data_IF_951458006646
#
_entry.id   IF_951458006646
#
_cell.length_a   1.000
_cell.length_b   1.000
_cell.length_c   1.000
_cell.angle_alpha   90.00
_cell.angle_beta   90.00
_cell.angle_gamma   90.00
#
_symmetry.space_group_name_H-M   'P 1'
#
loop_
_entity.id
_entity.type
_entity.pdbx_description
1 polymer ?
#
# COMPACT_ATOMS: atom_id res chain seq x y z
N UNK A 1 162.52 -64.16 21.16
CA UNK A 1 163.73 -64.14 21.75
C UNK A 1 164.37 -65.78 22.19
N UNK A 2 165.16 -65.82 21.88
CA UNK A 2 166.32 -67.25 22.16
C UNK A 2 166.45 -67.16 23.96
N UNK A 3 167.23 -68.63 24.21
CA UNK A 3 168.22 -69.27 23.32
C UNK A 3 168.28 -70.62 23.57
N UNK A 4 169.56 -71.73 23.16
CA UNK A 4 170.38 -72.10 22.42
C UNK A 4 171.36 -72.78 22.32
N UNK A 5 171.74 -73.85 21.44
CA UNK A 5 173.26 -74.80 21.16
C UNK A 5 173.61 -75.53 22.84
N UNK A 6 174.73 -76.09 22.66
CA UNK A 6 175.59 -76.73 21.40
C UNK A 6 175.97 -77.90 21.20
N UNK A 7 177.27 -77.77 20.01
CA UNK A 7 178.16 -79.08 19.91
C UNK A 7 179.44 -79.29 20.83
N UNK A 8 180.11 -80.38 20.81
CA UNK A 8 180.50 -81.49 19.84
C UNK A 8 182.16 -81.66 20.56
N UNK A 9 182.88 -82.35 19.56
CA UNK A 9 183.62 -83.59 18.15
C UNK A 9 184.70 -83.51 17.59
N UNK A 10 184.47 -85.02 17.73
CA UNK A 10 186.30 -85.88 16.82
C UNK A 10 187.20 -85.90 17.35
N UNK A 11 188.58 -86.52 17.10
CA UNK A 11 188.65 -88.25 16.02
C UNK A 11 190.05 -89.21 16.31
N UNK A 12 190.13 -89.80 15.35
CA UNK A 12 190.85 -90.27 14.65
C UNK A 12 191.87 -91.34 15.45
N UNK A 13 192.83 -92.34 15.03
CA UNK A 13 193.49 -92.66 13.90
C UNK A 13 193.21 -94.21 13.27
N UNK A 14 194.63 -94.64 12.41
CA UNK A 14 194.68 -95.63 11.63
C UNK A 14 195.60 -96.75 12.23
N UNK A 15 196.46 -98.04 11.77
CA UNK A 15 196.73 -98.73 11.13
C UNK A 15 196.83 -99.46 11.15
N UNK A 16 197.12 -101.31 10.67
CA UNK A 16 196.55 -101.89 9.53
C UNK A 16 197.13 -103.68 9.55
N UNK A 17 196.42 -104.18 8.62
CA UNK A 17 197.39 -105.39 8.24
C UNK A 17 197.22 -106.83 9.24
N UNK A 18 196.33 -107.67 9.45
CA UNK A 18 196.13 -108.99 8.76
C UNK A 18 194.83 -109.72 9.05
N UNK A 19 194.71 -110.56 7.94
CA UNK A 19 194.60 -112.37 7.33
C UNK A 19 193.45 -112.52 8.15
N UNK A 20 191.86 -112.93 6.99
CA UNK A 20 190.92 -113.74 6.94
C UNK A 20 189.80 -113.31 8.14
N UNK A 21 189.70 -112.68 8.68
CA UNK A 21 188.45 -112.26 9.60
C UNK A 21 187.75 -111.19 9.40
N UNK A 22 187.35 -111.29 7.86
CA UNK A 22 186.52 -109.42 7.82
C UNK A 22 185.11 -109.88 6.77
N UNK A 23 184.92 -111.15 6.55
CA UNK A 23 183.35 -111.01 5.77
C UNK A 23 182.69 -111.38 6.75
N UNK A 24 182.18 -111.09 8.12
CA UNK A 24 180.80 -110.86 8.78
C UNK A 24 179.93 -109.71 9.11
N UNK A 25 181.02 -108.82 9.91
CA UNK A 25 180.62 -107.35 10.55
C UNK A 25 179.75 -106.58 9.29
N UNK A 26 179.74 -106.86 7.88
CA UNK A 26 179.11 -106.02 6.85
C UNK A 26 177.49 -106.85 6.93
N UNK A 27 176.93 -107.98 7.26
CA UNK A 27 175.82 -108.25 7.00
C UNK A 27 175.34 -107.80 8.75
N UNK A 28 175.73 -107.89 9.66
CA UNK A 28 174.72 -107.19 11.23
C UNK A 28 174.40 -105.55 11.20
N UNK A 29 175.20 -104.92 10.42
CA UNK A 29 175.12 -103.53 10.02
C UNK A 29 173.71 -102.93 9.10
N UNK A 30 173.59 -103.88 8.28
CA UNK A 30 172.20 -103.71 7.13
C UNK A 30 170.69 -104.15 7.98
N UNK A 31 171.14 -105.46 8.88
CA UNK A 31 169.68 -105.85 10.05
C UNK A 31 169.28 -104.73 10.61
N UNK A 32 170.27 -103.71 11.37
CA UNK A 32 169.72 -102.74 11.96
C UNK A 32 169.05 -101.66 11.05
N UNK A 33 169.49 -101.42 10.01
CA UNK A 33 168.90 -100.40 9.42
C UNK A 33 167.49 -100.51 9.33
N UNK A 34 167.16 -102.22 8.08
CA UNK A 34 166.04 -102.05 8.13
C UNK A 34 164.82 -102.37 9.03
N UNK A 35 165.61 -102.92 10.17
CA UNK A 35 164.44 -102.99 11.49
C UNK A 35 164.48 -101.23 12.07
N UNK A 36 165.15 -100.21 11.62
CA UNK A 36 165.12 -99.09 12.42
C UNK A 36 163.81 -98.09 10.88
N UNK A 37 163.85 -98.83 10.07
CA UNK A 37 163.13 -98.45 8.87
C UNK A 37 161.59 -99.02 9.20
N UNK A 38 161.84 -100.09 9.51
CA UNK A 38 160.13 -100.68 9.34
C UNK A 38 159.28 -99.97 10.75
N UNK A 39 160.25 -99.98 12.30
CA UNK A 39 159.74 -99.29 13.12
C UNK A 39 159.25 -97.92 12.50
N UNK A 40 160.66 -97.34 11.94
CA UNK A 40 159.19 -95.97 11.50
C UNK A 40 158.06 -96.09 10.32
N UNK A 41 157.82 -96.75 9.23
CA UNK A 41 156.97 -96.87 8.55
C UNK A 41 155.80 -97.49 9.37
N UNK A 42 155.74 -98.58 10.51
CA UNK A 42 155.10 -98.82 11.97
C UNK A 42 154.28 -97.63 12.61
N UNK A 43 155.09 -96.72 12.76
CA UNK A 43 154.70 -95.64 13.48
C UNK A 43 153.97 -94.41 12.40
N UNK A 44 154.39 -94.23 11.55
CA UNK A 44 153.76 -93.90 10.53
C UNK A 44 152.07 -94.19 10.17
N UNK A 45 152.67 -95.36 10.32
CA UNK A 45 151.51 -96.07 9.66
C UNK A 45 150.10 -96.19 10.79
N UNK A 46 150.44 -96.38 12.56
CA UNK A 46 149.36 -95.96 13.40
C UNK A 46 149.25 -94.51 13.26
N UNK A 47 150.17 -93.93 12.94
CA UNK A 47 149.99 -92.55 13.05
C UNK A 47 148.74 -91.54 12.10
N UNK A 48 148.98 -92.38 10.79
CA UNK A 48 148.02 -92.40 9.64
C UNK A 48 146.65 -93.26 10.24
N UNK A 49 146.74 -94.02 11.11
CA UNK A 49 145.42 -94.93 10.89
C UNK A 49 144.25 -94.40 12.45
N UNK A 50 145.40 -93.40 13.52
CA UNK A 50 144.73 -92.77 14.33
C UNK A 50 144.27 -91.42 13.37
N UNK A 51 144.84 -90.79 12.95
CA UNK A 51 144.27 -89.67 12.02
C UNK A 51 143.24 -89.97 11.50
N UNK A 52 143.14 -91.13 10.62
CA UNK A 52 142.05 -91.91 9.62
C UNK A 52 141.06 -92.14 10.24
N UNK A 53 141.06 -92.66 12.05
CA UNK A 53 139.99 -93.05 12.90
C UNK A 53 139.81 -91.66 13.46
N UNK A 54 140.72 -90.71 13.56
CA UNK A 54 139.89 -89.42 13.97
C UNK A 54 139.04 -88.77 13.02
N UNK A 55 139.44 -88.55 11.94
CA UNK A 55 138.69 -88.16 10.60
C UNK A 55 137.38 -88.84 10.42
N UNK A 56 137.39 -90.50 10.75
CA UNK A 56 135.88 -91.05 10.66
C UNK A 56 134.97 -90.21 11.85
N UNK A 57 135.56 -90.69 13.23
CA UNK A 57 134.71 -89.66 14.35
C UNK A 57 133.88 -88.24 14.08
N UNK A 58 135.25 -87.42 13.45
CA UNK A 58 134.63 -86.43 12.98
C UNK A 58 134.01 -86.33 12.23
N UNK A 59 133.98 -87.35 11.19
CA UNK A 59 132.75 -86.99 10.05
C UNK A 59 131.74 -87.71 10.46
N UNK A 60 131.78 -88.73 11.53
CA UNK A 60 130.10 -89.29 11.67
C UNK A 60 129.67 -88.11 13.32
N UNK A 61 130.24 -87.72 13.64
CA UNK A 61 129.87 -86.46 14.43
C UNK A 61 129.65 -85.06 13.37
N UNK A 62 129.96 -85.11 12.35
CA UNK A 62 129.62 -83.50 11.43
C UNK A 62 128.35 -84.48 11.15
N UNK A 63 128.20 -85.91 10.76
CA UNK A 63 127.04 -86.41 10.02
C UNK A 63 125.63 -86.11 10.74
N UNK A 64 126.20 -86.26 12.16
CA UNK A 64 125.05 -86.29 13.22
C UNK A 64 124.71 -85.15 13.54
N UNK A 65 125.61 -84.42 14.05
CA UNK A 65 125.76 -82.68 14.13
C UNK A 65 124.33 -81.73 13.00
N UNK A 66 124.81 -82.52 11.64
CA UNK A 66 123.74 -81.90 10.80
C UNK A 66 122.61 -82.89 10.45
N UNK A 67 122.20 -84.36 10.91
CA UNK A 67 121.46 -85.16 11.16
C UNK A 67 120.53 -84.65 11.86
N UNK A 68 120.76 -83.58 13.60
CA UNK A 68 120.33 -83.60 14.11
C UNK A 68 119.65 -81.76 13.64
N UNK A 69 120.34 -80.66 12.93
CA UNK A 69 119.77 -79.52 12.45
C UNK A 69 118.86 -79.65 11.55
N UNK A 70 118.64 -80.91 10.20
CA UNK A 70 117.96 -81.21 9.68
C UNK A 70 116.49 -81.72 10.06
N UNK A 71 116.88 -82.18 11.50
CA UNK A 71 115.32 -82.81 12.71
C UNK A 71 114.85 -81.55 13.03
N UNK A 72 115.76 -81.07 13.71
CA UNK A 72 114.97 -79.31 14.18
C UNK A 72 114.50 -78.57 12.86
N UNK A 73 115.50 -78.12 12.11
CA UNK A 73 114.03 -77.20 11.28
C UNK A 73 113.20 -78.20 10.69
N UNK A 74 113.25 -79.04 10.18
CA UNK A 74 112.35 -80.54 10.07
C UNK A 74 111.24 -79.83 10.88
N UNK A 75 111.19 -79.83 12.02
CA UNK A 75 110.28 -79.68 13.35
C UNK A 75 109.46 -78.57 13.31
N UNK A 76 110.77 -77.48 12.95
CA UNK A 76 110.34 -75.72 13.22
C UNK A 76 109.80 -75.62 11.73
N UNK A 77 109.93 -76.00 10.49
CA UNK A 77 109.21 -76.20 9.46
C UNK A 77 107.18 -76.45 9.47
N UNK A 78 107.49 -77.99 9.94
CA UNK A 78 106.19 -78.15 10.26
C UNK A 78 105.17 -77.71 11.47
N UNK A 79 106.17 -76.80 12.51
CA UNK A 79 105.67 -76.18 13.42
C UNK A 79 105.12 -74.78 12.86
N UNK A 80 105.69 -73.97 11.97
CA UNK A 80 105.84 -73.29 11.54
C UNK A 80 104.20 -73.33 10.45
N UNK A 81 104.19 -74.97 9.54
CA UNK A 81 103.18 -74.80 8.71
C UNK A 81 102.12 -75.10 9.57
N UNK A 82 101.96 -75.96 10.34
CA UNK A 82 100.86 -75.88 11.37
C UNK A 82 99.66 -74.67 12.10
N UNK A 83 100.79 -73.52 12.25
CA UNK A 83 100.56 -72.44 12.62
C UNK A 83 99.93 -71.48 11.59
N UNK A 84 100.37 -71.90 10.69
CA UNK A 84 100.43 -70.59 9.34
C UNK A 84 99.00 -71.56 8.53
N UNK A 85 98.57 -72.57 9.01
CA UNK A 85 97.46 -73.28 8.62
C UNK A 85 96.32 -73.08 9.74
N UNK A 86 96.38 -72.42 11.25
CA UNK A 86 96.07 -72.40 12.46
C UNK A 86 95.69 -70.89 11.62
N UNK A 87 96.40 -69.85 11.62
CA UNK A 87 95.71 -69.18 11.76
C UNK A 87 95.13 -68.36 10.16
N UNK A 88 95.01 -69.08 9.47
CA UNK A 88 94.68 -69.09 8.29
C UNK A 88 92.95 -69.41 8.35
N UNK A 89 93.05 -70.30 8.88
CA UNK A 89 91.50 -71.11 9.58
C UNK A 89 90.77 -70.02 10.62
N UNK A 90 91.51 -69.46 11.60
CA UNK A 90 90.89 -68.82 12.21
C UNK A 90 91.19 -66.87 11.46
N UNK A 91 91.54 -66.96 10.58
CA UNK A 91 91.69 -65.50 9.59
C UNK A 91 89.98 -65.92 8.77
N UNK A 92 89.97 -66.70 8.13
CA UNK A 92 88.92 -67.57 7.63
C UNK A 92 87.66 -67.37 8.06
N UNK A 93 87.57 -67.91 9.26
CA UNK A 93 86.61 -67.77 10.51
C UNK A 93 86.32 -66.29 10.74
N UNK A 94 87.44 -65.22 11.29
CA UNK A 94 86.88 -64.31 11.16
C UNK A 94 86.41 -63.48 10.13
N UNK A 95 86.74 -64.00 9.25
CA UNK A 95 86.10 -63.23 7.95
C UNK A 95 85.23 -63.22 7.85
N UNK A 96 84.61 -65.09 7.73
CA UNK A 96 83.34 -65.01 8.13
C UNK A 96 82.45 -64.71 8.58
N UNK A 97 82.90 -63.99 10.08
CA UNK A 97 82.21 -63.93 10.87
C UNK A 97 81.83 -62.15 10.51
N UNK A 98 83.19 -61.71 10.29
CA UNK A 98 82.66 -59.97 10.16
C UNK A 98 81.92 -59.99 8.28
N UNK A 99 81.68 -60.91 7.44
CA UNK A 99 80.85 -60.98 6.43
C UNK A 99 79.55 -60.84 6.79
N UNK A 100 79.26 -61.62 7.62
CA UNK A 100 77.60 -62.02 8.67
C UNK A 100 77.46 -60.81 9.37
N UNK A 101 78.55 -60.16 10.38
CA UNK A 101 78.10 -58.97 11.09
C UNK A 101 77.57 -57.88 10.04
N UNK A 102 77.99 -57.66 8.89
CA UNK A 102 77.96 -56.60 7.79
C UNK A 102 76.62 -56.79 7.14
N UNK A 103 76.35 -58.00 6.41
CA UNK A 103 75.20 -58.18 5.97
C UNK A 103 73.53 -58.15 6.83
N UNK A 104 73.90 -58.45 8.45
CA UNK A 104 73.09 -58.43 9.27
C UNK A 104 72.74 -56.69 9.73
N UNK A 105 74.14 -55.77 9.57
CA UNK A 105 74.30 -54.81 9.82
C UNK A 105 73.13 -53.88 8.82
N UNK A 106 73.74 -54.29 7.41
CA UNK A 106 73.21 -53.97 6.49
C UNK A 106 71.60 -54.20 6.32
N UNK A 107 70.74 -55.28 6.44
CA UNK A 107 69.37 -55.98 6.92
C UNK A 107 69.04 -54.56 8.25
N UNK A 108 69.68 -54.77 9.20
CA UNK A 108 68.91 -53.97 10.11
C UNK A 108 69.30 -51.82 9.69
N UNK A 109 70.20 -51.75 9.12
CA UNK A 109 69.99 -50.35 8.05
C UNK A 109 69.04 -50.02 7.20
N UNK A 110 68.56 -51.21 6.34
CA UNK A 110 67.73 -50.97 5.42
C UNK A 110 66.49 -51.05 5.79
N UNK A 111 66.03 -51.82 6.93
CA UNK A 111 64.75 -52.02 7.61
C UNK A 111 64.65 -50.93 8.13
N UNK A 112 65.29 -50.46 9.43
CA UNK A 112 65.22 -48.71 9.97
C UNK A 112 64.65 -47.75 9.11
N UNK A 113 65.82 -47.95 8.21
CA UNK A 113 65.19 -47.05 6.43
C UNK A 113 63.87 -47.08 5.99
N UNK A 114 63.13 -48.49 5.71
CA UNK A 114 61.71 -48.40 5.69
C UNK A 114 60.97 -48.13 6.47
N UNK A 115 60.99 -48.18 7.59
CA UNK A 115 60.30 -48.13 9.17
C UNK A 115 60.00 -46.60 8.93
N UNK A 116 61.12 -46.10 9.06
CA UNK A 116 61.10 -44.95 9.12
C UNK A 116 60.51 -43.80 7.70
N UNK A 117 60.82 -44.20 6.40
CA UNK A 117 60.19 -43.98 5.80
C UNK A 117 58.80 -43.95 5.45
N UNK A 118 58.52 -45.21 6.16
CA UNK A 118 56.93 -45.47 6.72
C UNK A 118 56.13 -44.44 7.75
N UNK A 119 56.83 -43.91 8.65
CA UNK A 119 56.60 -43.19 9.37
C UNK A 119 56.43 -41.53 8.72
N UNK A 120 57.58 -41.54 8.29
CA UNK A 120 57.26 -40.49 7.70
C UNK A 120 55.85 -39.89 6.83
N UNK A 121 55.88 -40.96 5.76
CA UNK A 121 54.74 -40.94 4.87
C UNK A 121 53.32 -41.12 6.11
N UNK A 122 53.06 -42.05 7.15
CA UNK A 122 52.04 -41.65 7.85
C UNK A 122 51.90 -40.19 8.85
N UNK A 123 52.77 -39.69 8.86
CA UNK A 123 52.91 -38.72 9.32
C UNK A 123 52.61 -37.35 8.47
N UNK A 124 53.17 -37.25 7.23
CA UNK A 124 52.70 -36.47 6.53
C UNK A 124 51.40 -36.62 5.92
N UNK A 125 50.55 -37.83 5.69
CA UNK A 125 48.96 -38.43 5.41
C UNK A 125 48.62 -37.68 7.08
N UNK A 126 49.08 -37.76 7.88
CA UNK A 126 48.01 -37.27 9.43
C UNK A 126 48.03 -35.23 9.29
N UNK A 127 49.26 -35.19 8.77
CA UNK A 127 49.51 -33.25 8.76
C UNK A 127 48.85 -33.17 7.24
N UNK A 128 48.43 -34.01 6.24
CA UNK A 128 47.72 -32.93 4.81
C UNK A 128 46.19 -33.13 5.56
N UNK A 129 45.92 -33.93 6.20
CA UNK A 129 44.67 -34.61 6.49
C UNK A 129 44.17 -33.56 7.38
N UNK A 130 44.83 -33.43 8.11
CA UNK A 130 44.62 -31.93 9.78
C UNK A 130 45.02 -30.36 9.24
N UNK A 131 45.29 -30.33 8.05
CA UNK A 131 45.29 -29.33 7.24
C UNK A 131 43.97 -28.94 6.10
N UNK A 132 43.87 -30.15 5.66
CA UNK A 132 42.33 -30.20 5.08
C UNK A 132 41.29 -30.08 5.83
N UNK A 133 40.97 -30.42 7.12
CA UNK A 133 39.82 -29.82 8.20
C UNK A 133 40.73 -28.34 8.59
N UNK A 134 41.63 -27.92 9.07
CA UNK A 134 41.71 -26.42 9.22
C UNK A 134 41.20 -25.64 8.39
N UNK A 135 41.93 -25.99 6.73
CA UNK A 135 41.27 -25.33 5.82
C UNK A 135 39.32 -25.23 5.63
N UNK A 136 39.11 -26.14 6.02
CA UNK A 136 37.41 -26.59 6.08
C UNK A 136 36.60 -25.79 7.39
N UNK A 137 37.39 -25.57 8.56
CA UNK A 137 36.74 -24.74 9.89
C UNK A 137 37.25 -23.83 9.69
N UNK A 138 38.36 -22.76 9.14
CA UNK A 138 38.39 -21.57 8.33
C UNK A 138 37.58 -21.02 7.12
N UNK A 139 37.05 -21.50 6.48
CA UNK A 139 35.87 -21.42 5.24
C UNK A 139 34.75 -21.60 5.76
N UNK A 140 34.35 -22.41 7.09
CA UNK A 140 33.05 -22.59 8.01
C UNK A 140 33.04 -21.32 9.01
N UNK A 141 33.96 -20.88 9.67
CA UNK A 141 34.13 -19.60 10.28
C UNK A 141 33.98 -18.56 9.64
N UNK A 142 34.41 -18.37 8.35
CA UNK A 142 34.36 -17.12 7.51
C UNK A 142 32.71 -17.10 7.09
N UNK A 143 32.43 -18.36 6.29
CA UNK A 143 31.02 -18.07 6.20
C UNK A 143 29.79 -18.14 7.40
N UNK A 144 30.11 -18.44 8.94
CA UNK A 144 29.37 -18.32 9.76
C UNK A 144 29.21 -16.89 9.95
N UNK A 145 30.78 -16.20 10.13
CA UNK A 145 30.73 -14.91 10.30
C UNK A 145 30.34 -13.57 9.71
N UNK A 146 30.04 -14.02 8.07
CA UNK A 146 29.56 -13.51 7.04
C UNK A 146 27.96 -13.67 7.27
N UNK A 147 27.06 -14.47 7.40
CA UNK A 147 26.15 -14.73 8.07
C UNK A 147 25.76 -14.14 9.06
N UNK A 148 26.12 -14.10 10.05
CA UNK A 148 25.77 -13.36 11.50
C UNK A 148 25.80 -11.66 11.29
N UNK A 149 26.83 -11.51 10.53
CA UNK A 149 26.67 -9.53 10.23
C UNK A 149 25.65 -9.53 9.19
N UNK A 150 25.13 -10.36 7.95
CA UNK A 150 23.86 -10.35 7.49
C UNK A 150 22.77 -10.53 8.21
N UNK A 151 22.47 -11.22 9.08
CA UNK A 151 21.64 -11.29 10.17
C UNK A 151 21.15 -10.25 11.35
N UNK A 152 22.33 -9.67 11.55
CA UNK A 152 22.45 -8.24 12.36
C UNK A 152 22.21 -7.38 11.48
N UNK A 153 22.61 -6.80 10.13
CA UNK A 153 21.67 -6.05 9.48
C UNK A 153 20.16 -6.28 9.21
N UNK A 154 19.98 -7.31 8.24
CA UNK A 154 18.77 -7.60 8.63
C UNK A 154 17.49 -7.54 9.80
N UNK A 155 18.24 -7.57 10.86
CA UNK A 155 17.68 -7.45 12.60
C UNK A 155 17.36 -5.72 12.48
N UNK A 156 18.59 -5.02 12.11
CA UNK A 156 18.38 -4.08 12.19
C UNK A 156 17.77 -3.14 11.28
N UNK A 157 17.39 -3.68 9.80
CA UNK A 157 16.68 -3.33 8.89
C UNK A 157 14.51 -3.37 9.57
N UNK A 158 14.91 -4.72 10.34
CA UNK A 158 13.32 -4.93 10.93
C UNK A 158 13.32 -3.92 11.91
N UNK A 159 14.07 -3.46 13.11
CA UNK A 159 14.19 -2.67 13.95
C UNK A 159 13.54 -1.35 13.02
N UNK A 160 14.45 -0.87 12.29
CA UNK A 160 13.99 0.19 11.82
C UNK A 160 12.77 0.52 10.82
N UNK A 161 12.14 -0.77 10.41
CA UNK A 161 11.06 -0.85 9.93
C UNK A 161 9.77 -0.91 10.88
N UNK A 162 9.87 -1.32 11.87
CA UNK A 162 9.23 -1.14 13.14
C UNK A 162 8.56 0.33 13.08
N UNK A 163 9.79 0.87 13.51
CA UNK A 163 9.78 2.42 14.07
C UNK A 163 9.18 3.28 13.73
N UNK A 164 9.11 3.07 11.77
CA UNK A 164 8.42 3.66 11.10
C UNK A 164 6.87 3.04 10.40
N UNK A 165 6.53 1.86 11.06
CA UNK A 165 5.60 1.59 11.36
C UNK A 165 5.02 2.22 12.24
N UNK A 166 5.82 1.86 13.65
CA UNK A 166 4.91 2.35 14.72
C UNK A 166 4.85 3.87 14.85
N UNK A 167 5.56 5.05 14.17
CA UNK A 167 5.27 6.30 14.06
C UNK A 167 4.23 6.48 12.79
N UNK A 168 4.09 5.81 12.03
CA UNK A 168 2.88 6.13 11.06
C UNK A 168 1.71 5.76 11.49
N UNK A 169 1.65 4.43 12.34
CA UNK A 169 0.23 3.99 12.86
C UNK A 169 0.04 5.64 13.74
N UNK A 170 1.09 6.03 14.70
CA UNK A 170 0.70 6.96 15.37
C UNK A 170 0.06 8.05 14.92
N UNK A 171 0.38 8.73 13.48
CA UNK A 171 0.31 9.96 12.99
C UNK A 171 -1.09 9.89 12.47
N UNK A 172 -1.35 8.55 12.01
CA UNK A 172 -2.59 8.63 10.95
C UNK A 172 -3.84 8.35 12.13
N UNK A 173 -3.73 8.17 13.62
CA UNK A 173 -4.51 7.41 14.66
C UNK A 173 -4.73 8.85 15.22
N UNK A 174 -3.69 10.32 15.37
CA UNK A 174 -3.63 11.30 15.57
C UNK A 174 -4.17 12.03 14.28
N UNK A 175 -4.59 11.88 13.55
CA UNK A 175 -4.87 12.64 12.01
C UNK A 175 -6.55 11.73 12.44
N UNK A 176 -6.70 10.59 12.40
CA UNK A 176 -8.33 10.07 12.65
C UNK A 176 -9.07 10.75 13.61
N UNK A 177 -8.22 10.83 15.21
CA UNK A 177 -8.98 11.80 16.23
C UNK A 177 -8.91 13.00 15.76
N UNK A 178 -7.93 13.91 14.87
CA UNK A 178 -8.64 15.29 14.60
C UNK A 178 -10.01 15.37 14.13
N UNK A 179 -9.61 14.21 12.98
CA UNK A 179 -10.80 14.36 12.13
C UNK A 179 -12.21 14.08 12.75
N UNK A 180 -12.04 13.20 13.52
CA UNK A 180 -13.47 12.68 14.19
C UNK A 180 -13.85 13.55 14.95
N UNK A 181 -12.78 14.84 15.63
CA UNK A 181 -13.22 15.95 16.25
C UNK A 181 -13.99 17.06 15.59
N UNK A 182 -13.42 17.32 14.67
CA UNK A 182 -13.65 18.10 13.33
C UNK A 182 -15.13 17.58 12.95
N UNK A 183 -15.83 16.63 12.76
CA UNK A 183 -16.80 16.13 11.99
C UNK A 183 -17.90 16.50 13.04
N UNK A 184 -17.37 15.83 14.50
CA UNK A 184 -17.93 16.03 15.86
C UNK A 184 -18.42 17.79 15.78
N UNK A 185 -17.35 18.44 16.04
CA UNK A 185 -18.11 19.60 16.11
C UNK A 185 -18.47 20.55 15.31
N UNK A 186 -18.79 20.03 14.02
CA UNK A 186 -19.60 20.64 12.70
C UNK A 186 -20.70 19.70 12.49
N UNK A 187 -21.19 18.98 13.38
CA UNK A 187 -22.59 17.58 13.23
C UNK A 187 -22.66 18.43 13.99
N UNK A 188 -22.34 18.87 15.16
CA UNK A 188 -22.85 19.70 16.47
C UNK A 188 -23.54 21.03 16.16
N UNK A 189 -22.32 21.93 15.64
CA UNK A 189 -23.23 22.90 15.24
C UNK A 189 -23.87 22.81 13.63
N UNK A 190 -24.37 21.89 13.22
CA UNK A 190 -25.64 22.18 13.09
C UNK A 190 -26.84 21.52 13.23
N UNK A 191 -26.59 20.95 14.07
CA UNK A 191 -27.54 20.40 15.02
C UNK A 191 -28.35 21.60 16.06
N UNK A 192 -27.00 22.55 16.05
CA UNK A 192 -27.79 23.88 17.06
C UNK A 192 -28.31 24.45 16.21
N UNK A 193 -27.96 24.62 15.15
CA UNK A 193 -28.52 25.49 13.60
C UNK A 193 -29.70 25.03 13.35
N UNK A 194 -30.34 23.92 13.19
CA UNK A 194 -31.14 23.36 12.58
C UNK A 194 -32.00 23.65 14.02
N UNK A 195 -31.44 22.83 15.31
CA UNK A 195 -32.35 23.46 16.63
C UNK A 195 -32.99 25.03 16.55
N UNK A 196 -32.02 25.80 16.29
CA UNK A 196 -32.45 27.51 16.64
C UNK A 196 -33.49 27.65 15.27
N UNK A 197 -32.80 27.31 13.89
CA UNK A 197 -33.88 27.31 12.89
C UNK A 197 -35.23 27.03 13.30
N UNK A 198 -35.60 25.63 13.67
CA UNK A 198 -36.77 24.99 14.28
C UNK A 198 -37.40 26.64 15.13
N UNK A 199 -37.01 26.42 16.15
CA UNK A 199 -37.63 27.60 17.33
C UNK A 199 -37.63 28.98 17.04
N UNK A 200 -36.72 29.32 16.20
CA UNK A 200 -37.19 30.54 15.15
C UNK A 200 -38.92 30.33 14.41
N UNK A 201 -38.39 29.19 13.56
CA UNK A 201 -39.89 29.04 12.58
C UNK A 201 -40.66 29.06 13.23
N UNK A 202 -41.00 28.25 14.46
CA UNK A 202 -42.02 27.76 15.79
C UNK A 202 -42.34 29.23 16.38
N UNK A 203 -41.35 29.99 17.05
CA UNK A 203 -41.49 31.22 17.45
C UNK A 203 -42.11 32.29 16.55
N UNK A 204 -42.43 32.09 15.44
CA UNK A 204 -42.67 32.95 13.88
C UNK A 204 -43.86 32.52 13.70
N UNK A 205 -44.00 30.95 13.34
CA UNK A 205 -45.45 30.86 13.33
C UNK A 205 -46.61 31.49 14.32
N UNK A 206 -46.01 31.04 16.10
CA UNK A 206 -46.73 31.04 17.39
C UNK A 206 -47.33 32.89 16.83
N UNK A 207 -46.35 33.90 17.05
CA UNK A 207 -46.25 34.92 16.74
C UNK A 207 -47.79 35.62 15.58
N UNK A 208 -47.24 34.83 14.49
CA UNK A 208 -48.43 34.81 13.20
C UNK A 208 -49.29 34.30 12.94
N UNK A 209 -50.03 33.69 14.19
CA UNK A 209 -50.97 32.76 14.24
C UNK A 209 -51.92 33.67 15.74
N UNK A 210 -50.69 34.17 16.49
CA UNK A 210 -51.44 34.95 17.64
C UNK A 210 -52.09 36.01 17.02
N UNK A 211 -51.14 37.01 15.97
CA UNK A 211 -51.12 37.96 15.58
C UNK A 211 -52.83 38.24 14.81
N UNK A 212 -52.89 36.83 14.00
CA UNK A 212 -53.86 36.67 13.03
C UNK A 212 -54.98 36.30 13.94
N UNK A 213 -55.27 35.71 15.16
CA UNK A 213 -56.64 35.59 16.22
C UNK A 213 -56.67 36.59 16.74
N UNK A 214 -55.69 38.00 17.14
CA UNK A 214 -56.13 38.96 17.42
C UNK A 214 -57.10 39.69 16.69
N UNK A 215 -56.51 39.88 15.20
CA UNK A 215 -56.95 40.85 14.29
C UNK A 215 -58.83 39.56 13.77
N UNK A 216 -58.75 38.81 14.03
CA UNK A 216 -60.04 37.97 13.72
C UNK A 216 -60.95 38.04 14.92
N UNK A 217 -60.61 38.68 16.24
CA UNK A 217 -61.16 38.98 17.22
C UNK A 217 -61.39 40.68 16.95
N UNK A 218 -61.04 41.08 16.59
CA UNK A 218 -60.71 42.65 15.84
C UNK A 218 -61.85 42.54 15.30
N UNK A 219 -62.07 42.15 14.00
CA UNK A 219 -62.38 41.97 13.11
C UNK A 219 -64.43 41.10 13.03
N UNK A 220 -64.35 40.23 14.10
CA UNK A 220 -65.77 39.77 14.85
C UNK A 220 -66.11 40.68 15.85
N UNK A 221 -65.21 41.71 16.49
CA UNK A 221 -65.73 42.39 17.29
C UNK A 221 -66.39 43.38 17.02
N UNK A 222 -66.05 44.25 15.05
CA UNK A 222 -66.58 45.35 14.61
C UNK A 222 -67.68 44.81 13.86
N UNK A 223 -67.30 43.31 13.34
CA UNK A 223 -68.85 42.67 12.98
C UNK A 223 -69.67 42.84 13.97
N UNK A 224 -70.01 42.98 15.20
CA UNK A 224 -70.59 42.97 15.94
C UNK A 224 -71.27 43.96 16.74
N UNK A 225 -70.60 44.89 16.52
CA UNK A 225 -70.90 46.70 16.39
C UNK A 225 -71.84 46.72 15.24
N UNK A 226 -71.52 46.71 14.34
CA UNK A 226 -72.46 46.65 13.09
C UNK A 226 -73.92 45.93 13.09
N UNK A 227 -73.80 44.62 13.61
CA UNK A 227 -75.26 44.07 14.03
C UNK A 227 -76.14 44.74 14.70
N UNK A 228 -75.28 44.76 15.91
CA UNK A 228 -75.42 45.54 17.01
C UNK A 228 -76.27 47.11 16.32
N UNK A 229 -75.60 47.92 15.70
CA UNK A 229 -76.27 49.28 15.00
C UNK A 229 -77.56 48.75 14.30
N UNK A 230 -77.60 47.79 13.18
CA UNK A 230 -78.25 47.52 12.54
C UNK A 230 -80.03 47.01 13.27
N UNK A 231 -78.91 46.19 14.31
CA UNK A 231 -80.86 45.37 14.94
C UNK A 231 -81.33 46.66 16.05
N UNK A 232 -80.69 47.87 16.70
CA UNK A 232 -81.37 48.80 16.75
C UNK A 232 -81.58 49.74 16.07
N UNK A 233 -81.44 49.86 14.97
CA UNK A 233 -82.00 50.76 13.84
C UNK A 233 -83.33 50.24 13.42
N UNK A 234 -83.43 48.40 13.17
CA UNK A 234 -84.45 47.80 12.94
C UNK A 234 -85.33 47.59 14.08
N UNK A 235 -85.09 47.95 15.62
CA UNK A 235 -85.68 48.42 16.48
C UNK A 235 -86.39 49.01 16.81
N UNK A 236 -85.89 50.55 16.23
CA UNK A 236 -86.61 51.75 16.44
C UNK A 236 -87.72 52.06 15.18
N UNK A 237 -87.44 51.49 14.11
CA UNK A 237 -88.39 51.62 13.14
C UNK A 237 -89.87 50.42 13.68
N UNK A 238 -89.24 49.11 13.80
CA UNK A 238 -90.29 48.76 14.71
C UNK A 238 -90.94 48.99 16.09
N UNK A 239 -90.53 49.94 16.75
CA UNK A 239 -91.27 50.94 17.29
C UNK A 239 -92.41 52.20 17.07
N UNK A 240 -91.59 52.28 16.05
CA UNK A 240 -92.34 53.77 15.54
C UNK A 240 -93.22 52.63 14.32
N UNK A 241 -93.43 51.73 13.50
CA UNK A 241 -94.36 51.20 13.28
C UNK A 241 -95.44 50.16 14.31
N UNK A 242 -95.25 50.49 15.85
CA UNK A 242 -95.22 49.47 16.73
C UNK A 242 -96.50 51.23 17.02
N UNK A 243 -95.77 52.41 17.49
CA UNK A 243 -96.80 53.10 17.66
C UNK A 243 -98.16 53.73 16.82
N UNK A 244 -97.32 53.86 15.27
CA UNK A 244 -98.36 54.24 13.97
C UNK A 244 -99.33 53.26 14.32
N UNK A 245 -99.08 51.91 14.20
CA UNK A 245 -100.61 50.85 14.36
C UNK A 245 -101.56 51.07 15.40
N UNK A 246 -100.63 51.56 16.57
CA UNK A 246 -101.82 52.02 17.92
C UNK A 246 -102.71 52.99 17.38
N UNK A 247 -102.35 54.04 16.90
CA UNK A 247 -102.45 55.59 16.44
C UNK A 247 -103.79 54.99 15.37
N UNK A 248 -103.04 54.08 14.32
CA UNK A 248 -104.18 53.96 13.22
C UNK A 248 -105.19 53.36 13.97
N UNK A 249 -105.26 52.04 15.06
CA UNK A 249 -106.22 51.43 15.96
C UNK A 249 -107.36 52.20 16.63
N UNK A 250 -106.42 53.25 16.59
CA UNK A 250 -107.21 54.30 17.81
C UNK A 250 -108.59 55.21 16.66
N UNK A 251 -107.62 55.69 15.62
CA UNK A 251 -108.40 56.33 14.62
C UNK A 251 -109.36 55.46 14.06
N UNK A 252 -109.52 54.29 13.47
CA UNK A 252 -110.19 53.19 13.09
C UNK A 252 -111.28 53.44 14.24
N UNK A 253 -110.84 52.93 15.52
CA UNK A 253 -111.73 53.41 16.09
C UNK A 253 -112.92 54.19 16.06
N UNK A 254 -112.63 55.80 16.60
CA UNK A 254 -112.97 56.83 16.33
C UNK A 254 -113.50 57.04 14.69
N UNK A 255 -113.59 56.46 13.89
CA UNK A 255 -114.25 56.66 12.64
C UNK A 255 -115.44 55.48 12.49
N UNK A 256 -114.90 54.79 13.05
CA UNK A 256 -116.28 53.20 13.43
C UNK A 256 -117.40 53.92 14.64
N UNK A 257 -117.24 54.74 15.67
CA UNK A 257 -118.13 55.71 16.40
C UNK A 257 -118.62 56.68 15.75
N UNK A 258 -117.63 56.99 14.51
CA UNK A 258 -118.64 58.35 13.73
C UNK A 258 -118.95 57.90 12.89
N UNK A 259 -118.64 56.72 12.49
CA UNK A 259 -119.68 56.06 11.12
C UNK A 259 -121.39 55.44 12.25
N UNK A 260 -120.81 55.06 13.26
CA UNK A 260 -122.20 54.59 13.55
C UNK A 260 -123.07 55.89 14.00
N UNK A 261 -122.47 56.95 14.40
CA UNK A 261 -123.24 58.33 14.80
C UNK A 261 -123.62 59.11 13.48
N UNK A 262 -122.93 58.83 12.20
CA UNK A 262 -123.35 59.09 10.89
C UNK A 262 -124.63 57.65 10.76
N UNK A 263 -124.71 56.51 10.48
CA UNK A 263 -125.56 55.67 10.33
C UNK A 263 -126.98 55.80 10.98
N UNK A 264 -126.89 56.39 12.72
CA UNK A 264 -128.25 56.81 13.35
C UNK A 264 -128.27 58.65 12.93
N UNK A 265 -127.62 59.09 12.88
CA UNK A 265 -127.95 60.38 11.65
C UNK A 265 -129.11 59.89 10.43
N UNK A 266 -127.81 59.29 9.45
CA UNK A 266 -128.41 58.73 8.36
C UNK A 266 -129.94 57.76 8.48
N UNK A 267 -130.23 57.31 9.15
CA UNK A 267 -131.35 56.24 9.96
C UNK A 267 -132.01 57.27 9.95
N UNK A 268 -132.29 58.32 10.74
CA UNK A 268 -133.06 59.32 11.27
C UNK A 268 -133.44 60.22 10.44
N UNK A 269 -132.48 60.55 9.65
CA UNK A 269 -132.89 61.91 8.23
C UNK A 269 -133.60 60.93 7.20
N UNK A 270 -133.32 59.22 7.36
CA UNK A 270 -134.15 59.01 6.17
C UNK A 270 -135.32 57.94 6.80
N UNK A 271 -135.87 58.26 8.31
CA UNK A 271 -137.25 58.16 9.06
C UNK A 271 -137.80 59.31 8.86
N UNK A 272 -137.30 60.85 8.48
CA UNK A 272 -137.64 62.01 8.04
C UNK A 272 -137.99 61.85 7.03
N UNK A 273 -136.68 61.66 6.20
CA UNK A 273 -137.32 61.76 4.77
C UNK A 273 -138.24 60.29 4.64
N UNK A 274 -138.32 59.41 4.84
CA UNK A 274 -139.79 58.72 4.91
C UNK A 274 -140.99 59.19 5.06
N UNK A 275 -141.39 59.65 6.50
CA UNK A 275 -142.37 60.70 6.66
C UNK A 275 -142.45 61.77 5.86
N UNK A 276 -141.61 62.78 5.34
CA UNK A 276 -141.17 63.31 3.94
C UNK A 276 -141.56 63.29 2.82
N UNK A 277 -141.92 61.89 2.53
CA UNK A 277 -141.90 61.21 1.21
C UNK A 277 -143.41 60.46 1.81
N UNK A 278 -143.88 60.49 2.97
CA UNK A 278 -145.17 59.69 2.95
C UNK A 278 -146.32 61.07 2.78
N UNK A 279 -145.67 62.05 3.21
CA UNK A 279 -146.02 63.22 2.89
C UNK A 279 -146.34 63.62 1.48
N UNK A 280 -145.16 63.73 0.59
CA UNK A 280 -144.91 63.70 -0.46
C UNK A 280 -145.87 62.81 -1.04
N UNK A 281 -145.42 61.64 -0.94
CA UNK A 281 -146.74 60.43 -1.79
C UNK A 281 -148.35 60.81 -1.48
N UNK A 282 -148.61 61.52 -0.14
CA UNK A 282 -149.83 62.36 0.12
C UNK A 282 -150.25 63.14 -0.91
N UNK A 283 -148.90 64.36 -1.43
CA UNK A 283 -148.87 64.83 -2.24
C UNK A 283 -149.02 64.67 -3.90
N UNK A 284 -148.23 63.24 -3.70
CA UNK A 284 -147.64 62.72 -5.44
C UNK A 284 -149.36 61.79 -5.92
N UNK A 285 -149.71 61.48 -4.87
CA UNK A 285 -151.25 61.11 -4.90
C UNK A 285 -151.84 61.75 -5.61
N UNK A 286 -151.60 63.49 -5.26
CA UNK A 286 -152.30 64.49 -5.74
C UNK A 286 -151.80 65.26 -7.42
N UNK A 287 -150.49 64.66 -7.53
CA UNK A 287 -149.91 65.51 -8.42
C UNK A 287 -148.83 64.70 -9.57
N UNK A 288 -148.79 64.10 -10.51
CA UNK A 288 -147.83 63.23 -11.24
C UNK A 288 -147.88 61.29 -11.01
N UNK A 289 -148.89 61.17 -12.61
CA UNK A 289 -149.07 61.43 -13.71
C UNK A 289 -147.97 62.21 -14.52
N UNK A 290 -146.86 62.04 -13.90
CA UNK A 290 -145.59 62.47 -15.13
C UNK A 290 -144.09 61.79 -14.82
N UNK A 291 -143.89 61.50 -16.04
CA UNK A 291 -142.32 60.50 -16.38
C UNK A 291 -141.61 61.47 -15.62
N UNK A 292 -140.19 60.78 -14.91
CA UNK A 292 -138.93 59.96 -15.56
C UNK A 292 -137.89 61.20 -16.55
N UNK A 293 -136.61 60.90 -16.49
CA UNK A 293 -135.75 59.98 -15.95
C UNK A 293 -134.07 60.74 -16.62
N UNK A 294 -132.89 59.77 -16.10
CA UNK A 294 -131.74 59.90 -16.86
C UNK A 294 -130.78 61.56 -16.64
N UNK A 295 -129.45 61.23 -16.96
CA UNK A 295 -128.66 59.92 -17.41
C UNK A 295 -127.43 60.20 -17.28
N UNK A 296 -126.17 58.97 -17.44
CA UNK A 296 -124.67 59.11 -17.72
C UNK A 296 -124.43 60.39 -19.11
N UNK A 297 -123.11 59.75 -19.07
CA UNK A 297 -122.01 59.30 -18.83
C UNK A 297 -120.73 59.58 -19.85
N UNK A 298 -119.28 59.29 -19.58
CA UNK A 298 -118.21 59.52 -20.45
C UNK A 298 -116.92 58.84 -20.15
N UNK A 299 -116.06 57.95 -20.61
CA UNK A 299 -115.21 57.37 -20.50
C UNK A 299 -114.42 56.62 -21.87
N UNK A 300 -112.99 56.98 -22.67
CA UNK A 300 -113.04 56.19 -23.76
C UNK A 300 -111.13 56.41 -24.22
N UNK A 301 -110.70 57.62 -24.00
CA UNK A 301 -109.47 58.29 -24.63
C UNK A 301 -108.29 57.59 -23.58
N UNK A 302 -108.32 57.20 -22.54
CA UNK A 302 -107.73 56.76 -21.41
C UNK A 302 -106.26 55.03 -21.86
N UNK A 303 -107.34 54.28 -22.94
CA UNK A 303 -106.82 53.28 -23.61
C UNK A 303 -105.26 53.44 -24.19
N UNK A 304 -105.34 54.43 -25.07
CA UNK A 304 -104.74 54.47 -26.41
C UNK A 304 -103.38 54.74 -25.76
N UNK A 305 -102.80 55.45 -24.51
CA UNK A 305 -101.58 56.09 -24.25
C UNK A 305 -100.44 54.70 -24.30
N UNK A 306 -101.11 53.61 -23.33
CA UNK A 306 -100.54 52.72 -22.43
C UNK A 306 -99.96 51.99 -24.02
N UNK A 307 -100.78 51.66 -24.96
CA UNK A 307 -100.12 51.20 -26.32
C UNK A 307 -98.70 50.92 -26.71
N UNK A 308 -98.59 52.35 -26.75
CA UNK A 308 -96.77 53.17 -27.04
C UNK A 308 -96.18 53.25 -26.12
N UNK A 309 -96.38 53.10 -24.61
CA UNK A 309 -94.89 52.96 -23.75
C UNK A 309 -94.63 51.04 -23.76
N UNK A 310 -95.38 50.33 -23.82
CA UNK A 310 -94.56 49.19 -23.98
C UNK A 310 -94.19 49.19 -25.44
N UNK A 311 -94.93 49.25 -26.07
CA UNK A 311 -93.86 49.16 -27.86
C UNK A 311 -91.98 49.40 -27.57
N UNK A 312 -91.95 51.21 -27.01
CA UNK A 312 -90.24 51.57 -26.83
C UNK A 312 -89.79 50.58 -25.77
N UNK A 313 -90.47 50.06 -24.83
CA UNK A 313 -89.44 48.74 -23.73
C UNK A 313 -89.41 47.53 -24.14
N UNK A 314 -89.92 47.48 -25.15
CA UNK A 314 -89.53 45.92 -25.89
C UNK A 314 -88.25 46.07 -26.80
N UNK A 315 -88.36 47.46 -27.76
CA UNK A 315 -87.35 48.02 -28.35
C UNK A 315 -86.11 48.46 -27.94
N UNK A 316 -86.03 48.34 -26.15
CA UNK A 316 -85.36 48.82 -25.33
C UNK A 316 -84.13 47.37 -25.02
N UNK A 317 -85.45 46.34 -24.32
CA UNK A 317 -84.76 44.85 -23.92
C UNK A 317 -84.15 44.35 -25.36
N UNK A 318 -84.77 44.25 -26.62
CA UNK A 318 -83.72 43.09 -27.50
C UNK A 318 -82.29 43.75 -27.77
N UNK A 319 -82.18 45.32 -27.75
CA UNK A 319 -80.78 45.90 -27.53
C UNK A 319 -79.43 45.87 -26.37
N UNK A 320 -80.17 45.70 -25.29
CA UNK A 320 -79.92 44.86 -24.44
C UNK A 320 -78.94 43.59 -24.15
N UNK A 321 -80.20 42.95 -25.10
CA UNK A 321 -79.74 41.42 -25.09
C UNK A 321 -78.74 41.00 -26.28
N UNK A 322 -78.56 41.64 -27.57
CA UNK A 322 -78.25 41.80 -28.57
C UNK A 322 -76.34 42.36 -27.74
N UNK A 323 -76.29 43.36 -27.16
CA UNK A 323 -75.02 43.94 -26.22
C UNK A 323 -74.47 43.03 -25.24
N UNK A 324 -75.31 42.19 -24.16
CA UNK A 324 -75.07 41.01 -23.84
C UNK A 324 -73.96 39.72 -24.20
N UNK A 325 -74.67 39.75 -25.73
CA UNK A 325 -74.25 38.79 -26.60
C UNK A 325 -73.39 38.86 -27.25
N UNK A 326 -72.80 40.37 -27.55
CA UNK A 326 -71.67 40.82 -27.76
C UNK A 326 -70.69 40.55 -26.59
N UNK A 327 -70.66 41.05 -25.90
CA UNK A 327 -69.99 41.14 -24.94
C UNK A 327 -69.01 39.59 -24.25
N UNK A 328 -70.30 38.72 -24.79
CA UNK A 328 -69.93 37.82 -24.17
C UNK A 328 -68.85 37.09 -25.05
N UNK A 329 -68.97 37.05 -26.28
CA UNK A 329 -68.08 36.60 -27.90
C UNK A 329 -66.74 37.05 -26.98
N UNK A 330 -66.79 38.80 -26.77
CA UNK A 330 -65.32 39.27 -26.44
C UNK A 330 -64.84 38.94 -25.07
N UNK A 331 -65.37 38.40 -24.43
CA UNK A 331 -64.94 37.99 -22.93
C UNK A 331 -64.86 36.62 -23.89
N UNK A 332 -65.15 35.46 -24.01
CA UNK A 332 -64.57 34.46 -24.75
C UNK A 332 -63.51 34.37 -25.50
N UNK A 333 -63.52 35.50 -26.70
CA UNK A 333 -62.20 35.32 -27.14
C UNK A 333 -60.83 35.77 -26.19
N UNK A 334 -60.74 36.94 -25.65
CA UNK A 334 -59.73 37.07 -24.90
C UNK A 334 -59.47 36.06 -23.97
N UNK A 335 -60.25 35.18 -23.16
CA UNK A 335 -59.82 33.83 -22.62
C UNK A 335 -58.77 33.02 -23.36
N UNK A 336 -59.05 32.82 -24.68
CA UNK A 336 -58.90 31.96 -25.49
C UNK A 336 -57.52 32.74 -26.09
N UNK A 337 -57.22 33.96 -25.90
CA UNK A 337 -55.83 34.84 -26.28
C UNK A 337 -55.00 34.42 -24.84
N UNK A 338 -55.52 34.55 -23.83
CA UNK A 338 -55.02 34.33 -22.62
C UNK A 338 -54.61 33.05 -22.00
N UNK A 339 -55.04 31.91 -22.58
CA UNK A 339 -54.72 30.61 -22.66
C UNK A 339 -53.82 30.63 -23.61
N UNK A 340 -53.53 31.11 -25.09
CA UNK A 340 -52.67 30.77 -25.99
C UNK A 340 -51.33 31.58 -25.32
N UNK A 341 -51.59 32.96 -24.60
CA UNK A 341 -50.50 33.86 -24.24
C UNK A 341 -49.76 32.82 -22.94
N UNK A 342 -50.14 31.82 -22.26
CA UNK A 342 -49.97 31.26 -20.88
C UNK A 342 -49.38 30.33 -21.70
N UNK A 343 -49.83 29.41 -22.90
CA UNK A 343 -49.05 28.03 -23.15
C UNK A 343 -47.35 28.44 -24.02
N UNK A 344 -47.71 29.74 -24.53
CA UNK A 344 -46.37 30.43 -24.69
C UNK A 344 -45.28 30.39 -23.93
N UNK A 345 -45.65 31.35 -23.03
CA UNK A 345 -45.12 31.14 -21.80
C UNK A 345 -44.73 30.04 -21.30
N UNK A 346 -45.29 29.18 -20.81
CA UNK A 346 -44.78 28.05 -20.39
C UNK A 346 -43.55 27.50 -21.47
N UNK A 347 -43.69 27.12 -22.39
CA UNK A 347 -42.94 26.66 -23.45
C UNK A 347 -41.36 27.83 -23.49
N UNK A 348 -41.64 28.99 -22.79
CA UNK A 348 -40.39 30.09 -23.01
C UNK A 348 -39.60 29.98 -21.77
N UNK A 349 -40.39 29.52 -20.86
CA UNK A 349 -40.02 29.07 -19.38
C UNK A 349 -39.19 27.50 -19.37
N UNK A 350 -40.00 26.54 -19.79
CA UNK A 350 -39.16 25.27 -20.07
C UNK A 350 -38.05 25.16 -20.80
N UNK A 351 -37.83 26.06 -22.18
CA UNK A 351 -36.62 26.68 -22.69
C UNK A 351 -35.73 27.05 -21.94
N UNK A 352 -36.32 27.91 -20.90
CA UNK A 352 -34.73 28.64 -20.40
C UNK A 352 -34.29 27.81 -19.49
N UNK A 353 -35.54 26.91 -18.74
CA UNK A 353 -35.21 25.85 -17.81
C UNK A 353 -33.71 24.75 -18.45
N UNK A 354 -34.51 24.38 -19.91
CA UNK A 354 -33.37 23.30 -20.35
C UNK A 354 -32.37 23.71 -20.63
N UNK A 355 -32.17 25.12 -21.11
CA UNK A 355 -30.99 26.17 -21.88
C UNK A 355 -30.11 26.55 -19.99
N UNK A 356 -30.89 26.47 -18.88
CA UNK A 356 -29.68 26.85 -17.87
C UNK A 356 -29.13 25.23 -17.34
N UNK A 357 -30.00 24.44 -17.52
CA UNK A 357 -29.70 22.88 -16.88
C UNK A 357 -28.42 22.93 -18.34
N UNK A 358 -28.62 22.67 -19.31
CA UNK A 358 -27.54 22.76 -20.12
C UNK A 358 -26.16 23.62 -19.99
N UNK A 359 -26.23 24.99 -19.71
CA UNK A 359 -25.38 25.67 -19.66
C UNK A 359 -24.52 24.93 -18.14
N UNK A 360 -24.97 25.07 -16.90
CA UNK A 360 -24.73 24.09 -15.95
C UNK A 360 -23.83 23.13 -16.04
N UNK A 361 -24.55 21.79 -17.17
CA UNK A 361 -23.74 20.63 -16.87
C UNK A 361 -22.48 20.59 -18.12
N UNK A 362 -22.73 22.20 -19.10
CA UNK A 362 -21.33 22.29 -20.12
C UNK A 362 -20.34 23.23 -18.89
N UNK A 363 -20.84 23.39 -17.81
CA UNK A 363 -19.39 24.38 -17.10
C UNK A 363 -19.23 23.51 -16.16
N UNK A 364 -19.95 22.17 -15.56
CA UNK A 364 -19.52 20.88 -14.63
C UNK A 364 -18.71 20.10 -16.04
N UNK A 365 -18.54 19.83 -16.77
CA UNK A 365 -18.09 18.95 -17.87
C UNK A 365 -16.90 19.93 -18.38
N UNK A 366 -16.96 21.12 -18.21
CA UNK A 366 -15.82 21.99 -18.59
C UNK A 366 -14.83 21.63 -16.83
N UNK A 367 -14.70 21.96 -15.62
CA UNK A 367 -14.62 22.17 -14.68
C UNK A 367 -13.91 20.97 -14.69
N UNK A 368 -14.37 19.61 -14.72
CA UNK A 368 -13.73 18.75 -14.64
C UNK A 368 -12.81 18.01 -15.17
N UNK A 369 -12.88 18.37 -17.19
CA UNK A 369 -11.62 18.08 -17.83
C UNK A 369 -10.34 19.08 -17.43
N UNK A 370 -10.72 20.24 -16.73
CA UNK A 370 -10.18 21.04 -16.53
C UNK A 370 -9.50 20.57 -15.22
N UNK A 371 -9.95 20.43 -14.24
CA UNK A 371 -9.11 19.14 -12.82
C UNK A 371 -8.20 18.25 -13.36
N UNK A 372 -8.97 17.52 -14.45
CA UNK A 372 -8.07 16.50 -14.76
C UNK A 372 -6.75 16.40 -15.09
N UNK A 373 -6.81 18.25 -16.53
CA UNK A 373 -5.54 18.12 -16.41
C UNK A 373 -4.45 19.23 -15.48
N UNK A 374 -5.18 19.85 -14.30
CA UNK A 374 -4.36 20.13 -13.41
C UNK A 374 -3.91 19.57 -12.27
N UNK A 375 -4.67 17.72 -11.77
CA UNK A 375 -4.67 16.65 -10.74
C UNK A 375 -4.95 17.76 -9.51
N UNK A 376 -5.86 18.40 -9.51
CA UNK A 376 -6.31 19.54 -8.07
C UNK A 376 -7.73 19.84 -8.19
N UNK A 377 -8.24 20.22 -7.48
CA UNK A 377 -9.61 20.68 -6.98
C UNK A 377 -9.88 22.41 -7.73
N UNK A 378 -10.85 22.41 -8.43
CA UNK A 378 -10.65 23.89 -8.79
C UNK A 378 -11.95 25.06 -8.73
N UNK A 379 -11.49 26.08 -8.44
CA UNK A 379 -11.87 27.10 -7.99
C UNK A 379 -13.36 27.01 -8.30
N UNK A 380 -14.88 27.17 -7.45
CA UNK A 380 -15.97 27.26 -7.87
C UNK A 380 -16.61 28.51 -8.57
N UNK A 381 -15.74 29.81 -8.65
CA UNK A 381 -16.14 30.82 -9.39
C UNK A 381 -14.97 31.04 -10.55
N UNK A 382 -15.53 31.71 -11.68
CA UNK A 382 -14.83 31.50 -12.72
C UNK A 382 -13.85 32.65 -12.77
N UNK A 383 -13.98 33.93 -11.74
CA UNK A 383 -13.07 34.84 -10.94
C UNK A 383 -12.21 34.26 -10.37
N UNK A 384 -11.74 33.14 -9.92
CA UNK A 384 -10.67 32.47 -9.51
C UNK A 384 -10.00 31.63 -9.96
N UNK A 385 -10.43 31.70 -11.51
CA UNK A 385 -9.07 30.73 -12.51
C UNK A 385 -8.21 31.57 -13.10
N UNK A 386 -7.08 30.79 -13.77
CA UNK A 386 -6.28 31.71 -14.21
C UNK A 386 -6.78 32.78 -15.37
N UNK A 387 -6.07 33.43 -16.04
CA UNK A 387 -6.39 34.04 -17.70
C UNK A 387 -6.87 32.59 -18.70
N UNK A 388 -5.04 31.83 -18.39
CA UNK A 388 -5.13 30.89 -19.62
C UNK A 388 -6.66 29.43 -19.26
N UNK A 389 -6.50 29.24 -18.16
CA UNK A 389 -7.62 28.33 -18.02
C UNK A 389 -8.88 28.87 -18.43
N UNK A 390 -9.25 30.28 -17.70
CA UNK A 390 -10.82 30.86 -18.38
C UNK A 390 -10.87 31.10 -19.97
N UNK A 391 -9.89 31.25 -20.71
CA UNK A 391 -9.89 30.87 -22.37
C UNK A 391 -10.34 29.79 -22.63
N UNK A 392 -9.30 28.44 -22.06
CA UNK A 392 -9.27 27.25 -22.07
C UNK A 392 -10.96 26.48 -21.98
N UNK A 393 -11.74 27.00 -20.77
CA UNK A 393 -13.01 27.07 -20.12
C UNK A 393 -13.60 27.62 -21.60
N UNK A 394 -13.78 28.62 -22.00
CA UNK A 394 -14.84 29.55 -22.88
C UNK A 394 -14.53 28.68 -24.43
N UNK A 395 -12.89 28.07 -24.83
CA UNK A 395 -13.31 28.06 -25.92
C UNK A 395 -14.07 26.56 -25.88
N UNK A 396 -13.74 25.53 -24.81
CA UNK A 396 -14.58 24.45 -24.66
C UNK A 396 -16.01 24.72 -24.80
N UNK A 397 -16.93 25.33 -24.02
CA UNK A 397 -18.12 26.12 -23.80
C UNK A 397 -18.45 26.46 -25.25
N UNK A 398 -17.68 26.90 -26.06
CA UNK A 398 -18.09 27.50 -27.15
C UNK A 398 -17.69 26.49 -28.28
N UNK A 399 -17.19 25.57 -28.44
CA UNK A 399 -17.49 24.18 -28.91
C UNK A 399 -18.47 23.36 -28.80
N UNK A 400 -18.72 23.49 -27.61
CA UNK A 400 -20.20 22.60 -26.96
C UNK A 400 -21.47 23.14 -27.56
N UNK A 401 -21.29 24.33 -27.83
CA UNK A 401 -22.24 25.34 -27.75
C UNK A 401 -22.33 24.96 -29.64
N UNK A 402 -21.59 25.13 -30.33
CA UNK A 402 -21.60 24.92 -31.50
C UNK A 402 -22.04 22.99 -32.04
N UNK A 403 -21.28 22.27 -31.17
CA UNK A 403 -21.31 20.95 -31.55
C UNK A 403 -22.88 20.68 -31.25
N UNK A 404 -23.73 20.89 -30.31
CA UNK A 404 -24.91 20.61 -30.09
C UNK A 404 -26.01 21.86 -30.47
N UNK A 405 -25.54 22.53 -31.48
CA UNK A 405 -26.58 23.46 -32.00
C UNK A 405 -27.62 22.65 -33.37
N UNK A 406 -28.47 22.51 -33.26
CA UNK A 406 -29.39 21.42 -34.13
C UNK A 406 -29.59 22.42 -34.97
N UNK A 407 -29.00 21.70 -35.92
CA UNK A 407 -29.24 22.13 -37.57
C UNK A 407 -30.83 22.53 -37.69
N UNK A 408 -30.76 23.81 -38.04
CA UNK A 408 -32.33 24.51 -38.53
C UNK A 408 -32.56 24.36 -39.71
N UNK A 409 -33.63 23.29 -39.96
CA UNK A 409 -33.86 23.10 -41.19
C UNK A 409 -34.92 24.94 -41.69
N UNK A 410 -34.09 24.58 -42.66
CA UNK A 410 -34.08 26.06 -43.56
C UNK A 410 -36.20 27.03 -44.02
N UNK A 411 -36.84 26.02 -43.10
CA UNK A 411 -38.30 25.95 -43.60
C UNK A 411 -39.16 26.56 -42.04
N UNK A 412 -38.73 27.55 -41.46
CA UNK A 412 -39.11 27.59 -40.52
C UNK A 412 -39.54 29.53 -40.66
N UNK A 413 -40.56 29.98 -41.49
CA UNK A 413 -41.04 30.79 -41.77
C UNK A 413 -41.40 31.62 -40.88
N UNK A 414 -40.41 32.97 -40.01
CA UNK A 414 -40.78 33.69 -38.56
C UNK A 414 -41.88 34.63 -39.14
N UNK A 415 -42.85 34.54 -38.98
CA UNK A 415 -43.89 35.65 -39.33
C UNK A 415 -43.65 35.95 -37.53
N UNK A 416 -42.61 37.27 -37.85
CA UNK A 416 -43.06 37.97 -36.36
C UNK A 416 -44.29 39.19 -36.10
N UNK A 417 -45.02 38.50 -35.35
CA UNK A 417 -46.32 39.23 -34.54
C UNK A 417 -46.18 39.92 -33.97
N UNK A 418 -45.95 40.92 -33.94
CA UNK A 418 -45.39 42.16 -33.42
C UNK A 418 -46.31 42.13 -32.48
N UNK A 419 -45.57 42.81 -30.64
CA UNK A 419 -45.81 42.68 -29.50
C UNK A 419 -47.32 43.72 -29.81
N UNK A 420 -48.17 43.34 -28.86
CA UNK A 420 -49.30 44.53 -28.79
C UNK A 420 -48.66 45.77 -27.52
N UNK A 421 -48.76 47.34 -28.31
CA UNK A 421 -48.86 48.16 -27.23
C UNK A 421 -49.44 48.08 -26.49
N UNK A 422 -48.55 48.10 -24.71
CA UNK A 422 -49.55 48.46 -23.27
C UNK A 422 -50.35 50.05 -23.90
N UNK A 423 -51.73 49.66 -24.12
CA UNK A 423 -52.35 50.53 -23.67
C UNK A 423 -52.98 51.31 -22.41
N UNK A 424 -52.07 52.11 -21.93
CA UNK A 424 -52.45 52.23 -20.61
C UNK A 424 -54.02 52.98 -19.96
N UNK A 425 -54.98 52.45 -19.97
CA UNK A 425 -56.17 52.95 -20.23
C UNK A 425 -56.43 53.89 -18.25
N UNK A 426 -56.08 54.39 -17.89
CA UNK A 426 -56.31 55.47 -16.97
C UNK A 426 -57.89 56.12 -16.87
N UNK A 427 -58.64 55.41 -16.22
CA UNK A 427 -60.03 56.30 -15.98
C UNK A 427 -60.58 55.94 -15.01
N UNK A 428 -60.15 56.80 -13.76
CA UNK A 428 -61.28 56.73 -12.64
C UNK A 428 -62.23 57.82 -13.23
N UNK A 429 -63.42 56.72 -12.79
CA UNK A 429 -64.37 57.71 -12.55
C UNK A 429 -65.16 58.45 -11.27
N UNK A 430 -65.31 59.58 -11.49
CA UNK A 430 -65.71 59.95 -10.00
C UNK A 430 -67.06 60.43 -9.77
N UNK A 431 -67.88 60.12 -9.00
CA UNK A 431 -69.43 60.60 -8.93
C UNK A 431 -69.92 61.20 -7.64
N UNK A 432 -69.58 62.52 -8.30
CA UNK A 432 -70.10 63.70 -7.36
C UNK A 432 -70.64 65.10 -8.80
N UNK A 433 -71.71 64.69 -9.30
CA UNK A 433 -72.52 66.08 -9.61
C UNK A 433 -73.52 65.30 -10.40
N UNK A 434 -74.86 65.80 -11.06
CA UNK A 434 -75.69 66.87 -10.22
C UNK A 434 -76.70 66.59 -10.18
N UNK A 435 -77.61 67.09 -9.44
CA UNK A 435 -79.31 67.55 -9.43
C UNK A 435 -80.60 66.29 -9.52
#
# INVERSE_FOLDING_TARGET
MPPKKKKGKAPEKTEEQKDEENELDIMTANAKFEKDRNDRLTKEYDLVKKQRAELEIKLTAQKDKQRQIEQTLRREITNEKGLTQQLKEEFAELKAKQDTIVQDHDKIVQQIKADHKQEIAKKDAEYLSLKGQYSKIAEFKQKRDKYMKDLEEKENEIKKLKRKQDFITVELESRHLEETQRLNKKMNALVTETKDGMLAMTKNQLHATTKRTIQENENMSNELLFQTREMETIMKQNNQLKTSNKELKRRIELLDEEQKLMVKRSTFYQKMNKRLTERLKELEQKNQTQKRKETSGITLDRARRIAQEMEMMQNHIIKLEEAYEQAKRELAMTQIELEATRRTSEKILSLQDEGTTFLLACMQDAKLRLAEKKGGSIPDKLGHLDLEDREAMLEMLLEKLNKDRPQSSPNASAKYTAFPPIAGASRRRNPNSMT
#
